data_IF_087195153951
#
_entry.id   IF_087195153951
#
_cell.length_a   1.000
_cell.length_b   1.000
_cell.length_c   1.000
_cell.angle_alpha   90.00
_cell.angle_beta   90.00
_cell.angle_gamma   90.00
#
_symmetry.space_group_name_H-M   'P 1'
#
loop_
_entity.id
_entity.type
_entity.pdbx_description
1 polymer ?
#
# COMPACT_ATOMS: atom_id res chain seq x y z
N UNK A 1 21.18 27.76 -15.98
CA UNK A 1 19.90 27.12 -15.65
C UNK A 1 19.33 26.45 -15.55
N UNK A 2 18.69 26.49 -13.75
CA UNK A 2 18.36 25.46 -12.88
C UNK A 2 16.72 24.88 -13.56
N UNK A 3 16.56 23.81 -14.16
CA UNK A 3 15.47 23.05 -14.24
C UNK A 3 14.16 23.29 -12.95
N UNK A 4 13.62 23.84 -12.99
CA UNK A 4 12.21 23.99 -11.83
C UNK A 4 12.07 22.84 -12.32
N UNK A 5 12.55 21.13 -11.25
CA UNK A 5 12.02 20.40 -10.99
C UNK A 5 10.78 20.85 -10.63
N UNK A 6 9.04 19.85 -11.54
CA UNK A 6 8.14 19.54 -10.73
C UNK A 6 8.58 18.57 -9.49
N UNK A 7 8.54 19.34 -8.67
CA UNK A 7 8.15 18.52 -7.28
C UNK A 7 7.64 16.52 -7.92
N UNK A 8 8.51 16.14 -7.49
CA UNK A 8 7.75 14.50 -7.47
C UNK A 8 6.61 14.69 -6.85
N UNK A 9 5.37 14.72 -7.25
CA UNK A 9 4.45 15.22 -6.87
C UNK A 9 3.55 13.52 -6.27
N UNK A 10 3.31 13.49 -5.44
CA UNK A 10 2.38 11.73 -5.30
C UNK A 10 1.30 11.93 -6.06
N UNK A 11 1.12 11.15 -6.95
CA UNK A 11 -0.18 10.51 -7.65
C UNK A 11 -1.24 10.49 -7.47
N UNK A 12 -1.95 9.26 -7.52
CA UNK A 12 -3.25 8.90 -7.23
C UNK A 12 -2.39 7.55 -6.84
N UNK A 13 -3.20 7.06 -5.78
CA UNK A 13 -2.58 5.92 -5.11
C UNK A 13 -3.83 4.62 -5.24
N UNK A 14 -3.16 3.85 -6.39
CA UNK A 14 -4.34 2.75 -6.61
C UNK A 14 -4.09 1.47 -5.51
N UNK A 15 -5.39 0.93 -5.11
CA UNK A 15 -4.67 -0.38 -4.07
C UNK A 15 -5.05 -1.62 -4.76
N UNK A 16 -4.85 -2.45 -4.11
CA UNK A 16 -5.30 -3.72 -4.29
C UNK A 16 -5.91 -4.71 -3.45
N UNK A 17 -7.04 -4.85 -3.07
CA UNK A 17 -7.51 -5.72 -2.07
C UNK A 17 -7.32 -7.27 -2.58
N UNK A 18 -7.43 -7.87 -1.12
CA UNK A 18 -6.90 -9.71 -1.00
C UNK A 18 -6.59 -10.15 -2.17
N UNK A 19 -5.13 -9.28 -2.44
CA UNK A 19 -3.70 -9.71 -3.04
C UNK A 19 -2.86 -11.42 -2.34
N UNK A 20 -3.12 -11.48 -1.65
CA UNK A 20 -2.61 -12.45 -0.69
C UNK A 20 -3.82 -13.14 -0.30
N UNK A 21 -3.38 -15.09 -0.58
CA UNK A 21 -4.15 -16.04 -0.55
C UNK A 21 -4.58 -16.42 1.25
N UNK A 22 -3.72 -16.56 1.70
CA UNK A 22 -4.12 -16.62 3.48
C UNK A 22 -4.61 -15.30 3.84
N UNK A 23 -4.32 -13.85 3.69
CA UNK A 23 -5.52 -12.85 3.96
C UNK A 23 -6.95 -13.17 3.20
N UNK A 24 -6.91 -13.20 2.36
CA UNK A 24 -8.11 -13.45 1.97
C UNK A 24 -9.06 -14.68 2.28
N UNK A 25 -8.54 -15.65 3.11
CA UNK A 25 -9.35 -16.56 3.90
C UNK A 25 -9.41 -16.10 5.36
N UNK A 26 -8.45 -15.73 5.79
CA UNK A 26 -8.38 -14.70 7.12
C UNK A 26 -9.84 -14.04 7.39
N UNK A 27 -10.14 -13.58 6.08
CA UNK A 27 -11.50 -12.82 6.55
C UNK A 27 -12.67 -13.42 5.97
N UNK A 28 -12.32 -14.44 5.82
CA UNK A 28 -13.57 -15.31 5.28
C UNK A 28 -14.10 -15.27 3.70
N UNK A 29 -13.61 -14.26 2.85
CA UNK A 29 -13.63 -13.91 1.48
C UNK A 29 -13.11 -14.96 0.54
N UNK A 30 -14.16 -15.02 -0.52
CA UNK A 30 -13.80 -16.76 -1.67
C UNK A 30 -12.87 -15.44 -2.13
N UNK A 31 -11.46 -16.04 -2.72
CA UNK A 31 -10.70 -16.00 -3.54
C UNK A 31 -11.38 -15.16 -4.93
N UNK A 32 -10.39 -13.74 -5.16
CA UNK A 32 -10.87 -12.82 -5.90
C UNK A 32 -10.46 -13.77 -7.49
N UNK A 33 -11.47 -13.33 -8.57
CA UNK A 33 -10.83 -13.80 -10.03
C UNK A 33 -10.07 -12.90 -10.86
N UNK A 34 -10.60 -11.16 -10.61
CA UNK A 34 -9.77 -10.27 -10.76
C UNK A 34 -9.58 -9.40 -9.56
N UNK A 35 -8.66 -8.50 -10.31
CA UNK A 35 -8.07 -7.82 -8.66
C UNK A 35 -9.19 -6.63 -8.52
N UNK A 36 -9.21 -6.49 -6.88
CA UNK A 36 -10.27 -5.49 -6.34
C UNK A 36 -9.27 -4.32 -6.11
N UNK A 37 -9.74 -3.29 -6.88
CA UNK A 37 -8.93 -2.14 -7.08
C UNK A 37 -9.90 -0.83 -6.32
N UNK A 38 -9.00 -0.16 -5.27
CA UNK A 38 -9.91 0.73 -4.90
C UNK A 38 -8.40 2.45 -4.86
N UNK A 39 -9.17 3.26 -4.41
CA UNK A 39 -8.40 3.78 -4.29
C UNK A 39 -7.91 5.11 -2.78
N UNK A 40 -6.85 5.77 -2.91
CA UNK A 40 -6.62 6.60 -1.45
C UNK A 40 -6.30 7.43 -2.45
N UNK A 41 -7.13 8.92 -1.47
CA UNK A 41 -6.32 10.21 -1.82
C UNK A 41 -5.51 10.89 -1.58
N UNK A 42 -4.50 11.51 -2.24
CA UNK A 42 -3.25 12.28 -2.24
C UNK A 42 -2.59 12.63 -0.55
N UNK A 43 -3.89 13.16 -0.15
CA UNK A 43 -4.02 14.25 0.82
C UNK A 43 -4.11 13.68 2.45
N UNK A 44 -3.85 12.30 2.04
CA UNK A 44 -4.36 11.28 3.22
C UNK A 44 -2.70 10.26 3.08
N UNK A 45 -1.62 10.66 2.66
CA UNK A 45 -0.55 10.27 2.34
C UNK A 45 0.21 11.17 3.21
N UNK A 46 1.29 10.90 5.10
CA UNK A 46 2.17 11.00 5.40
C UNK A 46 3.26 10.27 5.22
N UNK A 47 4.53 10.68 5.51
CA UNK A 47 5.65 10.09 5.87
C UNK A 47 5.42 8.93 6.90
N UNK A 48 6.22 7.70 6.06
CA UNK A 48 6.05 6.92 7.55
C UNK A 48 7.60 7.04 8.71
N UNK A 49 7.69 8.19 9.07
CA UNK A 49 8.84 8.71 9.73
C UNK A 49 8.08 9.30 11.05
N UNK A 50 9.45 9.33 11.85
CA UNK A 50 8.78 10.13 13.23
C UNK A 50 7.48 9.53 14.08
N UNK A 51 6.48 10.30 13.73
CA UNK A 51 4.60 10.18 14.25
C UNK A 51 3.67 9.93 13.24
N UNK A 52 3.21 9.24 13.42
CA UNK A 52 1.54 8.94 12.75
C UNK A 52 0.27 9.28 13.25
N UNK A 53 -0.19 10.64 13.39
CA UNK A 53 -1.14 10.92 14.10
C UNK A 53 -2.43 10.21 13.24
N UNK A 54 -3.19 9.91 14.96
CA UNK A 54 -4.54 8.94 13.91
C UNK A 54 -5.33 9.92 15.20
N UNK A 55 -6.55 10.45 14.71
CA UNK A 55 -7.32 11.09 15.41
C UNK A 55 -8.21 9.89 16.20
N UNK A 56 -8.83 10.53 17.71
CA UNK A 56 -9.17 9.53 19.11
C UNK A 56 -10.47 9.13 18.37
N UNK A 57 -11.18 9.73 17.68
CA UNK A 57 -12.39 9.47 16.88
C UNK A 57 -13.05 8.81 15.95
N UNK A 58 -11.89 8.18 15.53
CA UNK A 58 -11.63 7.29 14.35
C UNK A 58 -11.99 6.05 14.60
N UNK A 59 -12.12 5.61 15.80
CA UNK A 59 -12.50 3.98 16.51
C UNK A 59 -11.43 3.28 15.91
N UNK A 60 -11.59 1.98 15.66
CA UNK A 60 -10.81 1.11 15.15
C UNK A 60 -9.65 1.31 13.63
N UNK A 61 -8.42 1.57 14.17
CA UNK A 61 -7.74 1.23 12.76
C UNK A 61 -6.97 0.38 12.63
N UNK A 62 -6.88 -0.36 11.73
CA UNK A 62 -6.30 -1.47 11.87
C UNK A 62 -4.39 -1.36 10.36
N UNK A 63 -3.83 -1.89 10.73
CA UNK A 63 -2.34 -1.40 9.75
C UNK A 63 -2.74 -2.70 9.02
N UNK A 64 -2.05 -2.20 7.85
CA UNK A 64 -1.71 -3.16 6.52
C UNK A 64 -0.85 -2.68 5.56
N UNK A 65 0.11 -3.65 5.45
CA UNK A 65 1.77 -3.21 5.74
C UNK A 65 1.48 -3.75 4.12
N UNK A 66 1.78 -2.96 3.08
CA UNK A 66 1.82 -3.15 2.01
C UNK A 66 3.20 -2.91 0.65
N UNK A 67 3.72 -3.61 0.11
CA UNK A 67 4.89 -3.33 -1.02
C UNK A 67 4.30 -2.27 -1.51
N UNK A 68 4.67 -0.84 -2.11
CA UNK A 68 4.09 0.15 -2.83
C UNK A 68 5.37 0.70 -3.84
N UNK A 69 4.53 0.79 -4.94
CA UNK A 69 5.45 0.61 -5.99
C UNK A 69 4.87 2.43 -6.93
N UNK A 70 6.41 2.97 -7.38
CA UNK A 70 6.01 4.43 -7.86
C UNK A 70 6.27 4.45 -9.33
N UNK A 71 5.55 5.02 -9.69
CA UNK A 71 5.74 4.52 -11.55
C UNK A 71 6.45 5.85 -11.56
N UNK A 72 7.34 5.51 -13.02
CA UNK A 72 8.14 6.70 -13.72
C UNK A 72 7.62 7.03 -14.77
N UNK A 73 6.54 6.55 -15.26
CA UNK A 73 6.17 6.94 -16.48
C UNK A 73 4.67 6.81 -16.93
N UNK A 74 3.79 7.08 -18.02
CA UNK A 74 2.33 6.85 -17.69
C UNK A 74 2.39 5.53 -18.37
N UNK A 75 1.10 4.84 -18.14
CA UNK A 75 0.54 3.53 -18.59
C UNK A 75 -0.79 3.76 -18.82
N UNK A 76 -1.26 3.50 -20.16
CA UNK A 76 -2.31 3.49 -20.57
C UNK A 76 -2.26 2.25 -21.91
N UNK A 77 -3.41 1.24 -21.54
CA UNK A 77 -3.39 -0.26 -22.16
C UNK A 77 -2.15 -0.59 -22.41
N UNK A 78 -1.45 -0.48 -21.51
CA UNK A 78 0.33 -0.84 -21.81
C UNK A 78 0.61 -2.47 -21.66
N UNK A 79 1.35 -3.30 -22.26
CA UNK A 79 1.94 -4.58 -22.23
C UNK A 79 2.91 -4.51 -21.26
N UNK A 80 3.29 -5.98 -20.95
CA UNK A 80 3.84 -6.31 -20.28
C UNK A 80 5.56 -5.77 -20.10
N UNK A 81 6.08 -5.01 -20.99
CA UNK A 81 7.41 -4.60 -21.31
C UNK A 81 7.31 -2.69 -20.66
N UNK A 82 6.47 -2.30 -21.29
CA UNK A 82 6.02 -0.90 -21.21
C UNK A 82 5.61 -1.05 -19.51
N UNK A 83 4.78 -1.85 -18.70
CA UNK A 83 4.97 -2.07 -17.35
C UNK A 83 6.40 -1.93 -16.50
N UNK A 84 7.06 -2.71 -17.14
CA UNK A 84 8.46 -3.23 -16.18
C UNK A 84 9.43 -2.10 -16.30
N UNK A 85 8.99 -1.00 -17.57
CA UNK A 85 9.57 0.08 -17.43
C UNK A 85 9.43 1.30 -17.35
N UNK A 86 8.15 1.28 -16.43
CA UNK A 86 7.32 2.25 -15.95
C UNK A 86 7.70 1.98 -14.42
N UNK A 87 7.74 0.96 -13.88
CA UNK A 87 8.37 0.53 -12.60
C UNK A 87 9.63 1.86 -12.43
N UNK A 88 9.44 2.77 -11.53
CA UNK A 88 10.50 3.93 -10.69
C UNK A 88 11.19 3.34 -9.71
N UNK A 89 10.49 2.79 -8.76
CA UNK A 89 11.35 2.41 -7.34
C UNK A 89 10.12 1.69 -6.47
N UNK A 90 10.87 1.30 -5.72
CA UNK A 90 9.61 0.27 -4.65
C UNK A 90 10.23 1.07 -3.08
N UNK A 91 8.62 1.06 -2.17
CA UNK A 91 9.17 1.27 -1.03
C UNK A 91 8.04 0.39 -0.06
N UNK A 92 7.62 0.66 1.20
CA UNK A 92 6.19 0.21 2.08
C UNK A 92 5.02 1.01 1.92
N UNK A 93 4.12 1.04 2.28
CA UNK A 93 2.96 1.69 2.49
C UNK A 93 2.36 1.01 3.76
N UNK A 94 1.88 1.39 4.21
CA UNK A 94 0.77 1.22 5.16
C UNK A 94 -0.65 1.60 4.96
N UNK A 95 -1.72 0.57 4.83
CA UNK A 95 -2.91 0.84 4.06
C UNK A 95 -4.12 0.67 4.97
N UNK A 96 -3.88 1.96 6.01
CA UNK A 96 -4.37 2.22 7.56
C UNK A 96 -6.04 2.45 7.12
N UNK A 97 -6.71 1.22 7.90
CA UNK A 97 -7.99 0.94 7.17
C UNK A 97 -8.99 0.92 8.49
N UNK A 98 -10.06 2.10 8.51
CA UNK A 98 -10.90 2.21 9.85
C UNK A 98 -12.13 0.76 9.70
N UNK A 99 -11.47 -0.23 10.51
CA UNK A 99 -12.27 -1.56 10.07
C UNK A 99 -13.71 -1.71 10.28
N UNK A 100 -14.50 -1.19 11.04
CA UNK A 100 -15.40 -1.12 11.74
C UNK A 100 -16.38 -0.54 10.45
N UNK A 101 -15.94 0.96 10.33
CA UNK A 101 -16.23 1.75 8.93
C UNK A 101 -16.36 0.75 7.72
N UNK A 102 -15.07 0.05 7.44
CA UNK A 102 -15.39 -0.73 6.08
C UNK A 102 -16.13 -1.95 6.27
N UNK A 103 -16.52 -2.48 6.94
CA UNK A 103 -17.57 -3.11 7.45
C UNK A 103 -19.51 -2.74 7.28
N UNK A 104 -19.20 -1.57 7.59
CA UNK A 104 -20.61 -0.51 7.29
C UNK A 104 -20.98 -0.63 6.24
N UNK A 105 -19.93 -0.05 5.21
CA UNK A 105 -19.97 0.55 4.10
C UNK A 105 -19.87 -0.70 2.99
N UNK A 106 -18.99 -1.80 3.33
CA UNK A 106 -19.31 -3.43 2.58
C UNK A 106 -20.79 -3.60 2.68
N UNK A 107 -21.85 -3.75 4.10
CA UNK A 107 -23.09 -4.36 4.33
C UNK A 107 -23.93 -3.27 2.93
N UNK A 108 -24.02 -2.39 3.47
CA UNK A 108 -24.46 -1.10 2.30
C UNK A 108 -24.21 -1.13 0.83
N UNK A 109 -22.64 -1.66 0.69
CA UNK A 109 -22.29 -1.79 -0.44
C UNK A 109 -22.05 -0.24 -1.50
N UNK A 110 -21.34 0.50 -0.43
CA UNK A 110 -20.85 2.06 -0.51
C UNK A 110 -19.69 2.19 -1.04
N UNK A 111 -19.06 2.80 -1.24
CA UNK A 111 -17.63 2.82 -1.70
C UNK A 111 -16.79 3.46 -0.28
N UNK A 112 -16.01 2.92 -0.79
CA UNK A 112 -14.60 2.43 0.80
C UNK A 112 -13.90 3.93 1.02
N UNK A 113 -13.93 5.06 0.79
CA UNK A 113 -13.16 6.08 0.63
C UNK A 113 -13.06 6.44 2.25
N UNK A 114 -14.09 6.72 3.05
CA UNK A 114 -14.79 6.81 3.81
C UNK A 114 -14.00 5.93 5.24
N UNK A 115 -13.76 4.48 4.69
CA UNK A 115 -12.54 3.62 5.56
C UNK A 115 -11.05 3.69 5.16
N UNK A 116 -10.63 4.10 3.76
CA UNK A 116 -9.69 4.11 3.37
C UNK A 116 -9.01 4.91 3.35
N UNK A 117 -9.59 6.66 2.91
CA UNK A 117 -8.96 7.56 2.68
C UNK A 117 -8.99 8.97 3.59
N UNK A 118 -8.82 8.57 4.60
CA UNK A 118 -9.54 9.45 6.37
C UNK A 118 -7.67 9.88 6.30
N UNK A 119 -7.75 11.05 7.27
CA UNK A 119 -6.52 11.64 6.92
C UNK A 119 -5.08 10.90 7.87
N UNK A 120 -4.34 10.90 7.11
CA UNK A 120 -3.37 10.53 7.43
C UNK A 120 -3.08 8.83 7.35
N UNK A 121 -3.95 8.05 6.31
CA UNK A 121 -4.75 7.01 6.26
C UNK A 121 -3.63 6.32 5.01
N UNK A 122 -2.42 6.92 4.73
CA UNK A 122 -1.82 6.29 3.89
C UNK A 122 -0.03 6.48 4.64
N UNK A 123 0.64 6.03 5.48
CA UNK A 123 1.72 6.36 5.76
C UNK A 123 2.78 5.45 5.00
N UNK A 124 3.97 6.51 4.15
CA UNK A 124 4.23 6.04 2.82
C UNK A 124 6.18 5.92 3.54
N UNK A 125 7.14 5.46 3.11
CA UNK A 125 7.95 5.38 3.12
C UNK A 125 9.05 5.88 2.01
N UNK A 126 10.36 6.24 2.35
CA UNK A 126 10.99 6.94 1.67
C UNK A 126 11.13 5.59 0.32
N UNK A 127 11.45 5.79 -0.55
CA UNK A 127 11.24 4.89 -2.22
C UNK A 127 13.00 4.71 -2.40
N UNK A 128 13.32 3.14 -2.78
CA UNK A 128 14.43 3.00 -3.21
C UNK A 128 14.15 2.75 -4.14
N UNK A 129 15.47 2.60 -4.90
CA UNK A 129 15.49 2.49 -6.78
C UNK A 129 15.92 0.79 -6.43
N UNK A 130 15.78 0.50 -7.51
CA UNK A 130 15.48 -1.38 -8.20
C UNK A 130 16.78 -1.40 -8.73
N UNK A 131 17.53 -1.97 -8.51
CA UNK A 131 18.81 -2.18 -9.47
C UNK A 131 18.81 -2.95 -10.82
N UNK A 132 17.53 -4.10 -10.44
CA UNK A 132 16.99 -5.01 -11.56
C UNK A 132 15.49 -4.77 -12.06
N UNK A 133 14.59 -4.45 -12.20
CA UNK A 133 13.46 -5.04 -12.36
C UNK A 133 12.90 -6.13 -11.93
N UNK A 134 13.38 -7.20 -12.02
CA UNK A 134 13.40 -8.14 -11.70
C UNK A 134 13.49 -8.56 -10.31
N UNK A 135 14.02 -8.01 -9.39
CA UNK A 135 13.70 -7.42 -8.08
C UNK A 135 12.21 -7.69 -7.69
N UNK A 136 11.66 -6.79 -7.85
CA UNK A 136 9.87 -7.00 -7.77
C UNK A 136 9.34 -8.65 -7.56
N UNK A 137 9.92 -9.51 -8.22
CA UNK A 137 9.22 -10.58 -8.57
C UNK A 137 9.67 -11.59 -6.88
N UNK A 138 10.89 -10.94 -6.06
CA UNK A 138 11.15 -11.71 -5.10
C UNK A 138 11.39 -10.63 -3.56
N UNK A 139 10.89 -9.66 -3.52
CA UNK A 139 10.28 -8.86 -2.12
C UNK A 139 10.09 -9.85 -1.12
N UNK A 140 10.51 -9.45 -0.57
CA UNK A 140 10.42 -9.69 1.19
C UNK A 140 9.86 -8.32 2.10
N UNK A 141 8.36 -8.26 2.86
CA UNK A 141 8.18 -6.94 3.61
C UNK A 141 7.95 -7.49 4.97
N UNK A 142 8.12 -7.18 5.89
CA UNK A 142 7.75 -7.34 7.78
C UNK A 142 7.74 -6.27 7.96
N UNK A 143 6.63 -6.13 9.02
CA UNK A 143 6.53 -5.22 10.27
C UNK A 143 6.26 -6.14 11.56
N UNK A 144 6.76 -4.70 12.12
CA UNK A 144 7.20 -5.48 13.99
C UNK A 144 6.36 -4.19 14.48
N UNK A 145 5.73 -4.67 15.59
CA UNK A 145 4.91 -3.99 16.54
C UNK A 145 5.66 -3.82 17.73
N UNK A 146 6.08 -2.63 18.51
CA UNK A 146 7.17 -3.30 20.23
C UNK A 146 7.82 -4.45 19.90
N UNK A 147 8.55 -4.15 18.83
CA UNK A 147 9.45 -5.62 18.67
C UNK A 147 9.07 -6.75 18.29
N UNK A 148 7.71 -7.32 18.25
CA UNK A 148 7.12 -8.57 17.84
C UNK A 148 6.58 -8.34 16.60
N UNK A 149 6.88 -9.59 15.59
CA UNK A 149 6.56 -9.60 13.99
C UNK A 149 5.39 -9.76 14.41
N UNK A 150 4.15 -8.74 13.60
CA UNK A 150 2.64 -8.91 13.80
C UNK A 150 2.50 -9.55 11.56
N UNK A 151 3.22 -8.30 10.76
CA UNK A 151 3.12 -9.00 9.14
C UNK A 151 4.49 -9.57 8.51
N UNK A 152 4.39 -10.51 7.82
CA UNK A 152 5.34 -11.05 7.41
C UNK A 152 4.83 -11.50 5.78
N UNK A 153 5.20 -11.04 4.57
CA UNK A 153 4.81 -11.74 2.96
C UNK A 153 5.62 -11.53 2.08
N UNK A 154 5.74 -12.47 1.14
CA UNK A 154 6.14 -12.22 -0.18
C UNK A 154 5.84 -11.79 -1.36
N UNK A 155 6.19 -11.24 -1.99
CA UNK A 155 5.47 -11.10 -3.80
C UNK A 155 5.37 -12.65 -4.43
N UNK A 156 5.95 -13.49 -3.67
CA UNK A 156 5.84 -14.61 -4.48
C UNK A 156 4.40 -15.54 -3.71
N UNK A 157 4.05 -15.07 -2.70
CA UNK A 157 2.75 -15.36 -1.91
C UNK A 157 1.18 -14.52 -2.78
N UNK A 158 1.23 -13.54 -3.56
CA UNK A 158 0.87 -12.72 -4.21
C UNK A 158 -0.26 -13.96 -5.16
N UNK A 159 -1.52 -13.49 -5.06
CA UNK A 159 -2.28 -14.12 -6.49
C UNK A 159 -2.19 -13.33 -7.55
N UNK A 160 -2.32 -12.18 -7.71
CA UNK A 160 -1.82 -11.87 -9.37
C UNK A 160 -0.11 -10.78 -8.63
N UNK A 161 0.69 -11.00 -9.38
CA UNK A 161 1.90 -10.63 -9.55
C UNK A 161 1.94 -9.06 -9.72
N UNK A 162 2.75 -8.43 -9.49
CA UNK A 162 2.73 -6.53 -9.49
C UNK A 162 2.58 -6.66 -11.06
N UNK A 163 3.28 -7.00 -12.27
CA UNK A 163 3.31 -6.84 -13.40
C UNK A 163 1.97 -7.33 -14.00
N UNK A 164 1.18 -7.90 -13.23
CA UNK A 164 -0.10 -8.37 -13.48
C UNK A 164 -1.14 -7.10 -12.61
N UNK A 165 -1.09 -6.55 -11.99
CA UNK A 165 -1.84 -5.85 -11.49
C UNK A 165 -1.53 -4.36 -12.40
N UNK A 166 -0.41 -4.06 -12.72
CA UNK A 166 0.07 -2.86 -13.43
C UNK A 166 -1.04 -3.07 -14.51
N UNK A 167 -0.48 -4.49 -15.74
CA UNK A 167 -1.54 -4.68 -16.60
C UNK A 167 -3.01 -4.31 -16.75
N UNK A 168 -3.02 -4.86 -15.23
CA UNK A 168 -4.98 -4.66 -15.08
C UNK A 168 -5.26 -3.53 -15.04
N UNK A 169 -4.46 -2.57 -13.88
CA UNK A 169 -5.20 -1.29 -13.77
C UNK A 169 -4.92 -0.57 -15.02
N UNK A 170 -3.58 -0.34 -15.98
CA UNK A 170 -3.60 0.12 -17.08
C UNK A 170 -4.75 0.13 -18.14
N UNK A 171 -5.24 -0.94 -18.36
CA UNK A 171 -6.20 -1.81 -18.91
C UNK A 171 -7.72 -0.86 -18.57
N UNK A 172 -7.74 -0.35 -17.72
CA UNK A 172 -9.03 -0.02 -16.79
C UNK A 172 -9.03 1.37 -17.02
N UNK A 173 -7.94 2.15 -15.84
CA UNK A 173 -7.59 3.25 -15.69
C UNK A 173 -6.18 3.24 -15.66
N UNK A 174 -6.39 4.98 -16.36
CA UNK A 174 -4.88 5.29 -16.87
C UNK A 174 -3.73 6.03 -15.84
N UNK A 175 -2.56 5.04 -15.67
CA UNK A 175 -2.04 5.55 -14.82
C UNK A 175 -0.62 6.58 -15.00
N UNK A 176 -0.56 7.64 -14.14
CA UNK A 176 0.30 8.72 -14.65
C UNK A 176 1.69 8.79 -13.83
N UNK A 177 2.21 9.24 -14.48
CA UNK A 177 3.85 9.56 -13.79
C UNK A 177 3.87 9.95 -12.17
N UNK A 178 4.49 9.19 -11.29
CA UNK A 178 4.63 9.76 -9.81
C UNK A 178 2.99 9.14 -9.00
N UNK A 179 2.10 8.23 -9.93
CA UNK A 179 0.75 7.51 -9.50
C UNK A 179 1.48 6.02 -8.45
N UNK A 180 0.86 5.55 -7.21
CA UNK A 180 1.67 4.76 -6.96
C UNK A 180 0.78 3.43 -6.43
N UNK A 181 1.08 2.23 -6.57
CA UNK A 181 0.34 1.28 -6.35
C UNK A 181 0.51 0.52 -5.35
N UNK A 182 -0.15 0.21 -4.07
CA UNK A 182 -0.29 -0.82 -2.97
C UNK A 182 -0.89 -2.00 -3.60
N UNK A 183 -0.19 -2.93 -3.05
CA UNK A 183 -0.48 -4.30 -3.88
C UNK A 183 -0.67 -5.70 -3.37
N UNK A 184 -1.54 -5.11 -2.25
CA UNK A 184 -1.70 -5.86 -1.33
C UNK A 184 -1.69 -5.93 0.08
N UNK A 185 -1.89 -6.87 1.33
CA UNK A 185 -1.56 -6.91 2.73
C UNK A 185 -1.52 -8.65 2.60
N UNK A 186 -0.12 -8.92 3.22
CA UNK A 186 -0.08 -10.39 3.82
C UNK A 186 -1.02 -10.46 5.23
N UNK A 187 -1.56 -11.80 5.48
CA UNK A 187 -1.97 -11.92 6.73
C UNK A 187 -1.75 -11.22 7.71
N UNK A 188 -2.44 -11.62 9.23
CA UNK A 188 -2.52 -10.81 10.60
C UNK A 188 -2.37 -9.48 10.63
N UNK A 189 -3.95 -9.19 10.03
CA UNK A 189 -4.30 -7.32 9.73
C UNK A 189 -4.45 -7.17 11.49
N UNK A 190 -4.17 -6.18 11.69
CA UNK A 190 -4.78 -5.64 13.70
C UNK A 190 -4.43 -4.48 14.15
N UNK A 191 -5.20 -4.21 15.28
CA UNK A 191 -5.60 -2.69 15.79
C UNK A 191 -3.92 -2.38 15.74
N UNK A 192 -4.37 -0.66 15.46
CA UNK A 192 -3.34 0.10 16.24
C UNK A 192 -3.07 1.26 17.58
N UNK A 193 -2.98 0.76 18.65
CA UNK A 193 -3.34 1.31 20.02
C UNK A 193 -2.28 2.95 19.76
N UNK A 194 -2.41 4.09 20.81
CA UNK A 194 -1.41 4.88 20.92
C UNK A 194 -0.21 4.23 21.25
N UNK A 195 0.77 5.10 21.02
CA UNK A 195 2.29 4.87 21.76
C UNK A 195 2.57 3.64 20.68
N UNK A 196 1.93 2.59 19.75
CA UNK A 196 3.07 1.49 18.55
C UNK A 196 3.83 2.31 18.55
N UNK A 197 5.15 1.60 18.69
CA UNK A 197 5.79 1.37 17.84
C UNK A 197 6.25 0.64 16.66
N UNK A 198 6.51 1.47 15.31
CA UNK A 198 6.00 0.59 14.48
C UNK A 198 7.52 0.31 13.65
N UNK A 199 8.01 -0.84 13.14
CA UNK A 199 9.50 -0.81 12.37
C UNK A 199 9.00 -1.81 10.83
N UNK A 200 9.07 -0.65 9.89
CA UNK A 200 8.89 -1.42 8.45
C UNK A 200 10.39 -1.84 7.57
N UNK A 201 9.99 -3.39 7.21
CA UNK A 201 11.11 -4.28 6.74
C UNK A 201 11.43 -4.37 5.05
N UNK A 202 12.07 -4.15 4.29
CA UNK A 202 11.88 -4.51 2.63
C UNK A 202 13.09 -5.35 2.86
N UNK A 203 13.05 -6.61 2.19
CA UNK A 203 14.22 -7.47 1.93
C UNK A 203 15.39 -7.39 3.53
N UNK A 204 14.82 -7.35 4.34
CA UNK A 204 15.08 -7.60 5.95
C UNK A 204 15.86 -6.19 6.05
N UNK A 205 15.92 -5.30 5.99
CA UNK A 205 16.15 -3.92 6.32
C UNK A 205 15.14 -2.89 6.68
N UNK A 206 15.45 -2.04 7.54
CA UNK A 206 14.55 -1.21 8.09
C UNK A 206 14.50 -0.25 7.43
N UNK A 207 13.60 0.00 6.66
CA UNK A 207 13.09 1.48 5.73
C UNK A 207 12.54 2.64 6.40
N UNK A 208 11.80 2.06 7.26
CA UNK A 208 10.58 3.03 7.60
C UNK A 208 10.44 3.03 9.52
N UNK A 209 10.10 4.16 10.62
CA UNK A 209 10.01 3.36 11.48
C UNK A 209 9.48 5.08 12.54
N UNK A 210 8.22 4.45 12.78
CA UNK A 210 7.04 5.66 13.67
C UNK A 210 6.65 4.93 14.71
N UNK A 211 6.47 6.13 15.48
CA UNK A 211 5.06 5.90 16.73
C UNK A 211 4.06 6.28 16.10
N UNK A 212 2.82 5.56 16.73
CA UNK A 212 1.51 5.68 16.73
C UNK A 212 1.18 6.94 17.87
N UNK A 213 0.52 8.02 17.33
CA UNK A 213 0.24 9.13 18.47
C UNK A 213 -1.53 9.65 18.22
N UNK A 214 -2.61 9.02 18.77
CA UNK A 214 -3.67 9.22 19.13
C UNK A 214 -3.81 10.09 19.69
N UNK A 215 -4.72 11.46 18.92
CA UNK A 215 -4.99 12.53 19.52
C UNK A 215 -6.56 13.03 19.16
#
# INVERSE_FOLDING_TARGET
>A
MSSLTIAKTIGSIYCVGRNYADHAKELNNPVPKEPIIFTKSPGCVVPFEGKILLPLNLGRCDYETEIAIQLGTDLYQADLNQVLQAISSVGIALDLTLRDRQNELRAKKYPWDLAKSFVNACPLSKFGKLNDVTEIEELEIRLEINGEVCQKGSTKQMLFSIQDLLCFISQNIPLRLGDIILTGTPPNVGPLNNNDYLVAFLNGEVIAEAEIIRN
#
